data_IF_222028385703
#
_entry.id   IF_222028385703
#
_cell.length_a   1.000
_cell.length_b   1.000
_cell.length_c   1.000
_cell.angle_alpha   90.00
_cell.angle_beta   90.00
_cell.angle_gamma   90.00
#
_symmetry.space_group_name_H-M   'P 1'
#
loop_
_entity.id
_entity.type
_entity.pdbx_description
1 polymer ?
#
# COMPACT_ATOMS: atom_id res chain seq x y z
N UNK A 1 23.41 -3.60 -2.39
CA UNK A 1 22.24 -3.88 -2.69
C UNK A 1 21.47 -2.68 -2.59
N UNK A 2 20.17 -2.08 -3.07
CA UNK A 2 19.66 -1.12 -2.43
C UNK A 2 19.17 -0.83 -0.98
N UNK A 3 19.41 0.42 -0.52
CA UNK A 3 18.85 0.47 0.64
C UNK A 3 17.07 0.78 1.09
N UNK A 4 16.66 0.14 1.54
CA UNK A 4 15.07 0.63 1.85
C UNK A 4 14.61 0.97 2.66
N UNK A 5 13.93 1.91 2.90
CA UNK A 5 13.26 2.82 3.85
C UNK A 5 12.12 2.95 3.81
N UNK A 6 11.20 2.50 3.98
CA UNK A 6 9.82 2.82 3.82
C UNK A 6 8.74 3.72 4.44
N UNK A 7 9.13 4.31 5.40
CA UNK A 7 9.36 5.54 6.25
C UNK A 7 7.37 5.11 7.11
N UNK A 8 7.68 3.44 7.38
CA UNK A 8 6.36 3.49 8.14
C UNK A 8 6.40 4.57 9.05
N UNK A 9 5.13 4.76 9.83
CA UNK A 9 4.30 5.74 10.67
C UNK A 9 5.02 6.94 10.79
N UNK A 10 5.73 7.95 9.65
CA UNK A 10 6.55 8.48 9.95
C UNK A 10 5.16 10.18 9.63
N UNK A 11 4.23 9.60 8.73
CA UNK A 11 3.12 10.61 8.34
C UNK A 11 1.98 10.53 9.60
N UNK A 12 1.62 11.98 10.64
CA UNK A 12 -0.11 11.52 11.61
C UNK A 12 -0.61 10.29 11.39
N UNK A 13 -1.04 10.73 9.90
CA UNK A 13 -2.32 10.02 9.84
C UNK A 13 -2.64 8.48 9.70
N UNK A 14 -1.23 7.71 9.45
CA UNK A 14 -0.74 6.32 9.63
C UNK A 14 -0.97 6.11 10.82
N UNK A 15 -0.40 7.04 11.89
CA UNK A 15 -0.76 6.61 13.50
C UNK A 15 -2.19 6.76 13.14
N UNK A 16 -2.59 7.81 13.43
CA UNK A 16 -3.80 7.94 13.72
C UNK A 16 -5.25 6.64 13.37
N UNK A 17 -4.72 6.03 12.03
CA UNK A 17 -5.31 5.23 10.70
C UNK A 17 -4.97 4.15 12.48
N UNK A 18 -3.96 3.91 12.37
CA UNK A 18 -3.50 2.27 13.38
C UNK A 18 -4.41 2.10 14.67
N UNK A 19 -4.48 3.64 15.16
CA UNK A 19 -5.15 3.64 16.51
C UNK A 19 -6.93 3.24 15.93
N UNK A 20 -7.19 4.20 14.94
CA UNK A 20 -8.63 3.73 14.38
C UNK A 20 -9.25 2.22 14.34
N UNK A 21 -7.98 1.79 13.74
CA UNK A 21 -7.94 0.04 13.30
C UNK A 21 -8.18 -0.41 14.56
N UNK A 22 -7.52 -0.20 15.51
CA UNK A 22 -7.30 -1.04 16.64
C UNK A 22 -8.84 -0.74 17.86
N UNK A 23 -9.07 0.25 17.98
CA UNK A 23 -10.65 1.00 18.20
C UNK A 23 -11.70 0.29 17.41
N UNK A 24 -11.67 -0.26 16.28
CA UNK A 24 -12.49 -0.82 15.72
C UNK A 24 -13.09 -2.32 15.62
N UNK A 25 -11.38 -2.76 15.73
CA UNK A 25 -11.30 -4.42 16.09
C UNK A 25 -11.97 -4.26 17.49
N UNK A 26 -11.92 -3.78 18.44
CA UNK A 26 -12.33 -3.67 20.09
C UNK A 26 -14.11 -3.51 19.91
N UNK A 27 -14.19 -2.68 19.29
CA UNK A 27 -15.73 -2.76 18.67
C UNK A 27 -16.30 -4.02 18.46
N UNK A 28 -15.62 -4.52 17.69
CA UNK A 28 -16.10 -5.97 16.50
C UNK A 28 -16.51 -7.15 17.70
N UNK A 29 -15.05 -7.26 18.51
CA UNK A 29 -14.88 -8.10 19.51
C UNK A 29 -16.11 -8.25 20.53
N UNK A 30 -16.45 -6.97 20.60
CA UNK A 30 -17.73 -6.65 21.72
C UNK A 30 -18.86 -7.22 21.55
N UNK A 31 -18.62 -7.38 19.95
CA UNK A 31 -20.64 -7.51 18.99
C UNK A 31 -20.98 -8.68 19.70
N UNK A 32 -22.61 -8.79 19.74
CA UNK A 32 -23.23 -10.11 20.79
C UNK A 32 -22.69 -10.86 19.22
N UNK A 33 -22.15 -10.93 17.98
CA UNK A 33 -22.16 -11.90 17.02
C UNK A 33 -20.69 -12.77 16.94
N UNK A 34 -20.05 -11.46 17.48
CA UNK A 34 -18.24 -12.19 17.83
C UNK A 34 -18.36 -12.93 19.53
N UNK A 35 -18.68 -12.48 20.31
CA UNK A 35 -18.73 -12.87 22.01
C UNK A 35 -18.89 -14.37 22.28
N UNK A 36 -19.75 -14.64 21.17
CA UNK A 36 -19.54 -16.29 21.51
C UNK A 36 -19.44 -17.33 20.71
N UNK A 37 -18.13 -16.38 19.92
CA UNK A 37 -17.52 -17.11 18.91
C UNK A 37 -15.77 -16.89 19.58
N UNK A 38 -15.02 -16.12 20.14
CA UNK A 38 -14.19 -15.46 20.95
C UNK A 38 -13.64 -16.35 22.37
N UNK A 39 -13.06 -17.08 22.64
CA UNK A 39 -12.86 -17.77 23.69
C UNK A 39 -12.16 -16.79 24.56
N UNK A 40 -11.00 -15.89 23.92
CA UNK A 40 -9.91 -15.57 24.86
C UNK A 40 -8.93 -14.94 23.51
N UNK A 41 -9.04 -13.43 23.58
CA UNK A 41 -7.78 -12.72 22.81
C UNK A 41 -6.53 -13.76 22.81
N UNK A 42 -6.08 -13.78 21.52
CA UNK A 42 -4.37 -14.29 21.59
C UNK A 42 -2.98 -13.15 22.00
N UNK A 43 -3.73 -12.16 21.58
CA UNK A 43 -2.95 -10.89 22.32
C UNK A 43 -2.73 -9.81 21.34
N UNK A 44 -3.03 -8.40 21.89
CA UNK A 44 -2.97 -7.79 22.57
C UNK A 44 -4.56 -7.87 24.04
N UNK A 45 -5.07 -7.71 24.71
CA UNK A 45 -6.18 -7.38 24.85
C UNK A 45 -6.53 -5.67 25.54
N UNK A 46 -7.16 -5.59 23.90
CA UNK A 46 -7.52 -4.10 23.45
C UNK A 46 -8.68 -3.37 24.36
N UNK A 47 -9.15 -4.29 25.18
CA UNK A 47 -10.38 -3.72 26.34
C UNK A 47 -9.61 -2.98 27.53
N UNK A 48 -8.35 -3.61 27.81
CA UNK A 48 -7.60 -2.72 29.00
C UNK A 48 -6.88 -1.87 28.47
N UNK A 49 -6.40 -1.46 27.11
CA UNK A 49 -5.73 -0.73 26.85
C UNK A 49 -5.94 0.71 26.53
N UNK A 50 -4.93 2.13 26.63
CA UNK A 50 -5.63 3.54 26.57
C UNK A 50 -5.32 3.44 25.11
N UNK A 51 -5.05 4.66 24.32
CA UNK A 51 -5.05 4.75 22.95
C UNK A 51 -3.49 4.51 22.90
N UNK A 52 -2.93 5.22 23.61
CA UNK A 52 -1.19 5.69 23.41
C UNK A 52 -1.15 3.69 23.65
N UNK A 53 -1.63 3.11 24.47
CA UNK A 53 -0.73 1.67 24.54
C UNK A 53 -1.12 0.67 23.41
N UNK A 54 -2.79 1.27 22.68
CA UNK A 54 -2.71 1.25 21.53
C UNK A 54 -1.77 0.91 20.23
N UNK A 55 -1.47 2.11 19.79
CA UNK A 55 0.12 3.03 19.23
C UNK A 55 0.73 2.04 19.19
N UNK A 56 1.50 2.08 20.59
CA UNK A 56 2.60 1.59 21.11
C UNK A 56 2.21 0.06 20.67
N UNK A 57 1.46 -0.62 20.93
CA UNK A 57 1.53 -2.29 20.63
C UNK A 57 1.93 -2.47 19.37
N UNK A 58 1.21 -1.33 18.10
CA UNK A 58 1.04 -1.60 16.34
C UNK A 58 2.51 -1.22 16.85
N UNK A 59 2.85 -0.35 17.00
CA UNK A 59 4.31 -0.28 16.56
C UNK A 59 5.51 -1.19 16.30
N UNK A 60 5.22 -1.98 17.75
CA UNK A 60 5.78 -2.89 18.25
C UNK A 60 5.90 -4.64 17.15
N UNK A 61 4.68 -4.40 17.00
CA UNK A 61 4.32 -5.78 16.16
C UNK A 61 3.96 -5.73 14.36
N UNK A 62 3.86 -4.56 14.14
CA UNK A 62 3.64 -4.43 12.76
C UNK A 62 4.33 -4.85 11.87
N UNK A 63 4.04 -5.71 10.88
CA UNK A 63 5.03 -5.61 9.38
C UNK A 63 4.31 -5.05 8.10
N UNK A 64 4.31 -5.70 6.75
CA UNK A 64 4.08 -4.68 5.55
C UNK A 64 3.46 -6.21 5.11
N UNK A 65 2.07 -5.52 4.37
CA UNK A 65 1.42 -6.29 3.29
C UNK A 65 2.36 -6.92 2.38
N UNK A 66 4.01 -6.09 2.27
CA UNK A 66 4.43 -6.90 1.25
C UNK A 66 3.87 -6.11 -0.29
N UNK A 67 3.28 -5.01 -0.03
CA UNK A 67 3.12 -4.45 -1.56
C UNK A 67 3.32 -3.23 -1.62
N UNK A 68 5.25 -2.64 -2.09
CA UNK A 68 5.64 -1.07 -2.27
C UNK A 68 5.41 -1.24 -3.52
N UNK A 69 5.05 0.03 -3.73
CA UNK A 69 4.71 0.67 -5.12
C UNK A 69 5.48 1.93 -5.11
N UNK A 70 5.82 2.85 -6.26
CA UNK A 70 5.14 4.06 -6.38
C UNK A 70 6.69 4.64 -6.60
N UNK A 71 7.93 3.71 -6.71
CA UNK A 71 9.26 4.40 -7.16
C UNK A 71 9.41 4.58 -8.10
N UNK A 72 8.54 4.12 -9.24
CA UNK A 72 8.71 4.81 -10.64
C UNK A 72 7.25 5.49 -10.93
N UNK A 73 6.79 5.90 -10.23
CA UNK A 73 5.24 7.10 -10.06
C UNK A 73 4.96 7.39 -11.93
N UNK A 74 3.94 6.73 -12.34
CA UNK A 74 3.09 7.62 -13.64
C UNK A 74 2.51 8.78 -12.81
N UNK A 75 3.15 9.98 -13.78
CA UNK A 75 2.17 11.17 -13.94
C UNK A 75 2.63 11.77 -15.15
N UNK A 76 1.43 13.09 -15.16
CA UNK A 76 1.66 13.96 -16.64
C UNK A 76 3.01 14.58 -16.53
N UNK A 77 3.63 14.57 -15.63
CA UNK A 77 4.85 15.85 -15.07
C UNK A 77 6.47 15.25 -15.11
N UNK A 78 7.17 15.17 -15.75
CA UNK A 78 8.21 14.52 -15.94
C UNK A 78 9.06 15.39 -14.67
N UNK A 79 8.64 16.50 -14.14
CA UNK A 79 9.59 16.78 -12.40
C UNK A 79 9.04 16.01 -11.54
N UNK A 80 8.00 15.39 -11.42
CA UNK A 80 7.28 14.70 -10.18
C UNK A 80 6.77 13.33 -10.17
N UNK A 81 7.10 12.56 -11.73
CA UNK A 81 6.49 11.40 -12.19
C UNK A 81 8.08 10.69 -12.99
N UNK A 82 8.19 9.57 -13.28
CA UNK A 82 9.20 8.78 -13.91
C UNK A 82 8.65 8.53 -15.32
N UNK A 83 7.29 8.05 -15.43
CA UNK A 83 6.85 7.84 -16.54
C UNK A 83 5.42 8.68 -16.87
N UNK A 84 5.03 8.22 -18.67
CA UNK A 84 3.94 9.30 -18.45
C UNK A 84 2.67 8.00 -18.83
N UNK A 85 1.33 8.48 -19.21
CA UNK A 85 0.50 7.52 -19.26
C UNK A 85 0.66 6.41 -20.10
N UNK A 86 1.45 6.24 -20.53
CA UNK A 86 1.75 5.40 -21.99
C UNK A 86 2.87 4.27 -21.43
N UNK A 87 2.87 4.88 -20.14
CA UNK A 87 4.46 3.86 -18.83
C UNK A 87 5.27 4.67 -19.69
N UNK A 88 5.81 4.96 -20.44
CA UNK A 88 7.36 5.52 -21.50
C UNK A 88 8.01 6.03 -20.12
N UNK A 89 9.46 6.10 -19.96
CA UNK A 89 10.28 6.69 -19.76
C UNK A 89 9.90 7.97 -19.49
N UNK A 90 10.22 9.43 -18.83
CA UNK A 90 10.10 10.49 -19.34
C UNK A 90 11.41 10.99 -20.25
N UNK A 91 11.42 11.74 -21.16
CA UNK A 91 12.71 12.18 -21.69
C UNK A 91 13.31 11.30 -22.15
N UNK A 92 12.98 10.15 -22.41
CA UNK A 92 13.79 8.61 -22.99
C UNK A 92 13.02 7.87 -24.40
N UNK A 93 13.62 7.74 -25.32
CA UNK A 93 12.92 6.80 -26.03
C UNK A 93 13.08 5.66 -26.20
N UNK A 94 12.09 4.52 -26.46
CA UNK A 94 12.04 2.94 -26.28
C UNK A 94 12.15 3.02 -25.16
N UNK A 95 12.45 3.17 -23.56
CA UNK A 95 12.08 2.93 -22.68
C UNK A 95 10.92 2.87 -22.03
N UNK A 96 10.11 1.70 -21.34
CA UNK A 96 9.07 1.59 -20.40
C UNK A 96 9.35 0.93 -19.02
N UNK A 97 8.49 1.45 -18.08
CA UNK A 97 8.53 0.74 -16.82
C UNK A 97 6.85 0.19 -16.75
N UNK A 98 7.32 -0.98 -16.32
CA UNK A 98 6.26 -2.06 -16.84
C UNK A 98 5.67 -2.91 -15.41
N UNK A 99 5.67 -2.27 -14.18
CA UNK A 99 5.40 -3.04 -12.79
C UNK A 99 4.88 -2.25 -12.18
N UNK A 100 4.78 -2.62 -10.65
CA UNK A 100 3.93 -1.99 -9.93
C UNK A 100 4.67 -0.75 -8.79
N UNK A 101 5.93 -0.51 -9.60
CA UNK A 101 6.44 1.01 -9.08
C UNK A 101 5.83 1.89 -9.67
N UNK A 102 5.12 1.70 -11.09
CA UNK A 102 4.45 2.98 -11.93
C UNK A 102 3.06 3.74 -11.18
N UNK A 103 2.45 2.80 -9.52
CA UNK A 103 1.65 3.09 -9.65
C UNK A 103 1.71 4.60 -8.93
N UNK A 104 1.26 5.91 -9.20
CA UNK A 104 0.85 6.75 -7.84
C UNK A 104 0.19 6.52 -6.65
N UNK A 105 -0.69 6.02 -6.62
CA UNK A 105 -0.69 5.60 -4.90
C UNK A 105 -1.08 3.98 -4.71
N UNK A 106 -0.98 3.37 -3.84
CA UNK A 106 -1.33 1.88 -3.41
C UNK A 106 -2.77 1.87 -3.62
N UNK A 107 -3.15 1.00 -3.92
CA UNK A 107 -4.74 0.40 -3.73
C UNK A 107 -5.26 0.02 -2.92
N UNK A 108 -6.49 0.03 -2.64
CA UNK A 108 -7.37 0.12 -1.53
C UNK A 108 -7.07 -1.80 -1.51
N UNK A 109 -7.30 -2.48 -2.45
CA UNK A 109 -6.70 -4.16 -2.25
C UNK A 109 -4.98 -4.65 -2.28
N UNK A 110 -5.07 -5.68 -3.18
CA UNK A 110 -3.81 -6.24 -3.06
C UNK A 110 -3.10 -5.78 -4.35
N UNK A 111 -2.48 -5.97 -4.58
CA UNK A 111 -1.30 -5.14 -5.61
C UNK A 111 -1.12 -6.32 -7.17
N UNK A 112 -1.43 -7.39 -6.71
CA UNK A 112 -1.45 -8.43 -8.26
C UNK A 112 -1.88 -7.98 -9.19
N UNK A 113 -3.55 -7.97 -8.83
CA UNK A 113 -4.32 -7.74 -10.20
C UNK A 113 -3.99 -6.38 -10.48
N UNK A 114 -3.76 -5.63 -10.16
CA UNK A 114 -3.77 -3.88 -10.57
C UNK A 114 -2.15 -3.78 -11.31
N UNK A 115 -1.37 -4.97 -10.64
CA UNK A 115 -0.04 -4.63 -11.58
C UNK A 115 -0.30 -5.74 -13.04
N UNK A 116 -0.79 -6.58 -12.82
CA UNK A 116 -1.41 -7.45 -13.99
C UNK A 116 -1.74 -6.54 -15.40
N UNK A 117 -2.97 -6.17 -14.68
CA UNK A 117 -3.89 -5.01 -15.51
C UNK A 117 -2.40 -3.73 -16.31
N UNK A 118 -2.04 -3.76 -15.39
CA UNK A 118 -0.68 -2.60 -15.83
C UNK A 118 0.33 -3.36 -17.09
N UNK A 119 0.35 -4.67 -17.01
CA UNK A 119 1.19 -5.47 -17.30
C UNK A 119 0.68 -5.99 -18.66
N UNK A 120 -0.89 -5.55 -18.99
CA UNK A 120 -1.44 -6.00 -20.26
C UNK A 120 -1.35 -4.56 -20.95
N UNK A 121 -1.88 -3.40 -20.28
CA UNK A 121 -2.01 -1.75 -21.19
C UNK A 121 -0.26 -1.71 -21.66
N UNK A 122 0.97 -1.96 -20.73
CA UNK A 122 1.93 -1.77 -21.04
C UNK A 122 2.51 -2.27 -22.34
N UNK A 123 1.88 -3.95 -22.73
CA UNK A 123 2.15 -4.61 -23.42
C UNK A 123 0.94 -3.94 -24.79
N UNK A 124 0.05 -3.40 -24.64
CA UNK A 124 -0.44 -2.75 -25.94
C UNK A 124 -0.19 -1.60 -26.24
N UNK A 125 0.36 -0.54 -25.56
CA UNK A 125 1.69 0.53 -25.40
C UNK A 125 2.29 0.53 -26.42
N UNK A 126 3.56 -1.27 -25.90
CA UNK A 126 4.72 -0.97 -26.69
C UNK A 126 4.57 -1.50 -28.18
N UNK A 127 3.27 -2.38 -28.28
CA UNK A 127 2.96 -3.33 -29.69
C UNK A 127 2.38 -1.84 -30.37
N UNK A 128 1.68 -0.97 -29.93
CA UNK A 128 1.34 0.28 -30.81
C UNK A 128 2.41 1.28 -30.78
N UNK A 129 3.53 1.32 -30.48
CA UNK A 129 4.19 2.26 -30.67
C UNK A 129 5.24 1.80 -31.43
N UNK A 130 5.14 -0.30 -31.80
CA UNK A 130 6.53 -0.54 -32.52
C UNK A 130 5.56 -0.58 -34.32
N UNK A 131 4.40 -0.28 -34.25
CA UNK A 131 3.83 -0.30 -35.46
C UNK A 131 4.07 1.36 -36.46
N UNK A 132 4.01 1.99 -35.27
CA UNK A 132 4.30 3.45 -36.04
C UNK A 132 5.66 3.89 -36.08
#
# INVERSE_FOLDING_TARGET
APIITPGYLSHPEDVAQALRGAQLIRRLENTDAMRGLIRAPIAPRLDTMDDAAMVEDFRNRASTCYHPVGSCTMGPDAATSVVDAELKVHGLEHLYVVDASVFPNVTSGNTHAPTTMVAHKGAQAILAAARG
#
